data_IF_058005662741
#
_entry.id   IF_058005662741
#
_cell.length_a   1.000
_cell.length_b   1.000
_cell.length_c   1.000
_cell.angle_alpha   90.00
_cell.angle_beta   90.00
_cell.angle_gamma   90.00
#
_symmetry.space_group_name_H-M   'P 1'
#
loop_
_entity.id
_entity.type
_entity.pdbx_description
1 polymer ?
#
# COMPACT_ATOMS: atom_id res chain seq x y z
N UNK A 1 -24.67 -5.90 -1.57
CA UNK A 1 -24.87 -5.64 -3.14
C UNK A 1 -26.19 -6.78 -3.77
N UNK A 2 -26.00 -7.91 -3.78
CA UNK A 2 -27.02 -8.85 -4.45
C UNK A 2 -28.25 -9.01 -3.11
N UNK A 3 -28.23 -9.19 -2.08
CA UNK A 3 -29.02 -8.97 -0.94
C UNK A 3 -29.88 -7.88 -0.86
N UNK A 4 -29.49 -6.73 -1.41
CA UNK A 4 -30.14 -5.56 -1.05
C UNK A 4 -30.03 -4.86 -2.44
N UNK A 5 -30.58 -5.86 -3.81
CA UNK A 5 -30.85 -5.68 -4.99
C UNK A 5 -31.20 -6.90 -5.09
N UNK A 6 -32.63 -7.57 -4.69
CA UNK A 6 -33.18 -8.97 -5.29
C UNK A 6 -33.32 -9.18 -6.70
N UNK A 7 -33.30 -9.56 -7.59
CA UNK A 7 -33.86 -10.18 -8.77
C UNK A 7 -33.22 -9.48 -10.15
N UNK A 8 -32.12 -8.57 -9.75
CA UNK A 8 -31.07 -8.06 -10.49
C UNK A 8 -30.08 -8.60 -11.26
N UNK A 9 -29.64 -9.50 -10.36
CA UNK A 9 -28.41 -10.80 -10.65
C UNK A 9 -29.21 -12.01 -10.12
N UNK A 10 -29.02 -12.84 -11.09
CA UNK A 10 -29.63 -14.35 -11.07
C UNK A 10 -28.43 -15.21 -10.54
N UNK A 11 -27.37 -14.72 -10.25
CA UNK A 11 -26.36 -15.63 -9.65
C UNK A 11 -25.35 -14.37 -9.05
N UNK A 12 -24.98 -15.25 -7.36
CA UNK A 12 -24.14 -13.62 -7.08
C UNK A 12 -23.03 -13.85 -8.20
N UNK A 13 -22.62 -14.65 -8.48
CA UNK A 13 -21.07 -14.90 -9.71
C UNK A 13 -21.27 -13.44 -10.55
N UNK A 14 -22.59 -13.00 -11.28
CA UNK A 14 -22.40 -12.34 -12.37
C UNK A 14 -22.30 -11.26 -11.40
N UNK A 15 -22.29 -11.01 -10.59
CA UNK A 15 -22.02 -9.53 -9.84
C UNK A 15 -20.66 -9.31 -9.53
N UNK A 16 -19.99 -10.46 -9.24
CA UNK A 16 -18.62 -10.97 -8.80
C UNK A 16 -17.38 -10.71 -9.66
N UNK A 17 -18.41 -10.79 -11.19
CA UNK A 17 -17.09 -11.12 -12.38
C UNK A 17 -17.56 -9.80 -12.81
N UNK A 18 -18.50 -9.06 -12.61
CA UNK A 18 -19.29 -7.62 -12.97
C UNK A 18 -17.86 -6.87 -12.44
N UNK A 19 -17.72 -6.75 -10.90
CA UNK A 19 -17.31 -5.80 -10.14
C UNK A 19 -15.94 -6.43 -10.49
N UNK A 20 -14.97 -7.33 -10.89
CA UNK A 20 -13.64 -7.21 -11.59
C UNK A 20 -13.57 -6.75 -12.94
N UNK A 21 -14.63 -6.91 -13.93
CA UNK A 21 -14.51 -6.43 -14.72
C UNK A 21 -14.79 -4.20 -15.07
N UNK A 22 -15.13 -3.86 -14.04
CA UNK A 22 -15.21 -2.84 -13.67
C UNK A 22 -13.96 -2.35 -13.33
N UNK A 23 -13.12 -2.94 -12.15
CA UNK A 23 -11.83 -2.24 -11.86
C UNK A 23 -10.74 -2.62 -13.28
N UNK A 24 -11.25 -3.27 -13.91
CA UNK A 24 -10.45 -3.63 -15.48
C UNK A 24 -10.62 -2.58 -16.19
N UNK A 25 -11.87 -1.97 -16.12
CA UNK A 25 -12.50 -0.86 -17.22
C UNK A 25 -11.64 0.65 -16.55
N UNK A 26 -11.74 0.50 -15.33
CA UNK A 26 -11.26 1.84 -14.51
C UNK A 26 -10.09 1.75 -14.63
N UNK A 27 -9.01 0.90 -15.11
CA UNK A 27 -7.17 0.76 -14.89
C UNK A 27 -7.19 1.09 -16.27
N UNK A 28 -7.94 1.20 -17.15
CA UNK A 28 -8.00 0.93 -18.82
C UNK A 28 -8.38 2.46 -19.36
N UNK A 29 -9.84 2.98 -18.48
CA UNK A 29 -9.85 4.36 -19.04
C UNK A 29 -8.99 5.15 -18.48
N UNK A 30 -8.35 5.39 -17.21
CA UNK A 30 -7.65 6.46 -16.67
C UNK A 30 -6.71 6.31 -16.56
N UNK A 31 -6.09 5.27 -16.67
CA UNK A 31 -4.51 4.93 -16.84
C UNK A 31 -3.71 5.79 -18.00
N UNK A 32 -3.01 6.51 -17.84
CA UNK A 32 -1.94 7.86 -18.55
C UNK A 32 -1.18 6.69 -19.22
N UNK A 33 -0.75 5.59 -19.08
CA UNK A 33 -0.15 4.61 -20.01
C UNK A 33 -0.59 3.20 -20.81
N UNK A 34 -2.02 3.38 -20.78
CA UNK A 34 -2.83 2.79 -22.10
C UNK A 34 -2.92 3.16 -23.13
N UNK A 35 -1.80 2.46 -24.09
CA UNK A 35 -2.15 2.38 -25.51
C UNK A 35 -3.33 2.58 -26.55
N UNK A 36 -4.34 1.73 -25.94
CA UNK A 36 -5.27 1.18 -26.71
C UNK A 36 -6.62 1.42 -25.21
N UNK A 37 -7.99 1.65 -25.59
CA UNK A 37 -8.38 1.66 -24.74
C UNK A 37 -9.92 1.33 -25.00
N UNK A 38 -10.46 0.88 -24.12
CA UNK A 38 -11.53 -0.07 -24.70
C UNK A 38 -12.70 0.62 -25.17
N UNK A 39 -13.58 0.08 -26.07
CA UNK A 39 -14.63 0.78 -26.47
C UNK A 39 -15.90 0.11 -25.64
N UNK A 40 -17.10 0.97 -25.74
CA UNK A 40 -18.35 0.56 -24.75
C UNK A 40 -18.89 -0.63 -25.40
N UNK A 41 -18.73 -0.89 -27.09
CA UNK A 41 -19.23 -1.93 -27.66
C UNK A 41 -18.30 -3.50 -27.38
N UNK A 42 -17.24 -3.21 -27.13
CA UNK A 42 -16.02 -4.06 -26.77
C UNK A 42 -16.46 -4.74 -25.30
N UNK A 43 -16.47 -3.40 -24.32
CA UNK A 43 -17.19 -3.73 -22.89
C UNK A 43 -18.37 -4.53 -22.76
N UNK A 44 -19.38 -4.34 -23.63
CA UNK A 44 -20.29 -4.79 -23.42
C UNK A 44 -20.54 -6.35 -24.00
N UNK A 45 -19.85 -6.40 -25.26
CA UNK A 45 -19.24 -7.91 -25.61
C UNK A 45 -18.31 -8.65 -25.01
N UNK A 46 -17.13 -8.14 -23.96
CA UNK A 46 -16.48 -9.25 -23.40
C UNK A 46 -17.11 -9.20 -22.19
N UNK A 47 -18.67 -8.55 -21.81
CA UNK A 47 -18.88 -8.82 -20.40
C UNK A 47 -20.49 -9.34 -20.86
N UNK A 48 -20.54 -9.82 -21.54
CA UNK A 48 -22.19 -10.73 -22.30
C UNK A 48 -21.51 -11.88 -22.59
N UNK A 49 -22.13 -12.71 -21.68
CA UNK A 49 -21.44 -14.04 -21.88
C UNK A 49 -22.90 -14.37 -23.01
N UNK A 50 -22.43 -16.08 -23.77
CA UNK A 50 -23.23 -16.68 -24.69
C UNK A 50 -24.54 -17.09 -24.40
N UNK A 51 -24.43 -17.35 -22.67
CA UNK A 51 -25.67 -17.99 -22.14
C UNK A 51 -26.56 -16.89 -21.46
N UNK A 52 -27.59 -16.46 -22.11
CA UNK A 52 -29.05 -15.71 -21.62
C UNK A 52 -29.04 -15.72 -20.07
N UNK A 53 -28.95 -16.75 -19.54
CA UNK A 53 -29.59 -16.62 -17.99
C UNK A 53 -28.47 -16.38 -17.32
N UNK A 54 -27.45 -15.97 -17.27
CA UNK A 54 -26.50 -15.56 -16.53
C UNK A 54 -25.71 -14.18 -16.32
N UNK A 55 -26.46 -13.19 -17.35
CA UNK A 55 -25.67 -11.87 -17.85
C UNK A 55 -26.26 -11.03 -17.35
N UNK A 56 -25.73 -10.03 -16.87
CA UNK A 56 -26.18 -8.81 -16.55
C UNK A 56 -27.04 -7.72 -17.19
N UNK A 57 -28.28 -7.07 -17.29
CA UNK A 57 -28.44 -6.21 -18.24
C UNK A 57 -27.61 -5.80 -19.16
N UNK A 58 -27.72 -4.95 -20.71
CA UNK A 58 -27.04 -4.70 -21.49
C UNK A 58 -27.26 -3.07 -20.91
N UNK A 59 -28.22 -2.61 -21.04
CA UNK A 59 -28.35 -0.93 -20.36
C UNK A 59 -27.37 -0.64 -19.02
N UNK A 60 -27.55 -1.84 -18.16
CA UNK A 60 -26.52 -1.48 -17.11
C UNK A 60 -25.19 -1.30 -17.56
N UNK A 61 -24.58 -2.35 -18.22
CA UNK A 61 -23.10 -2.58 -18.96
C UNK A 61 -23.00 -1.13 -19.80
N UNK A 62 -23.67 -0.55 -20.02
CA UNK A 62 -23.78 0.98 -20.74
C UNK A 62 -23.57 2.08 -19.68
N UNK A 63 -24.64 2.25 -18.84
CA UNK A 63 -24.77 2.69 -18.04
C UNK A 63 -23.15 2.60 -16.83
N UNK A 64 -22.75 1.79 -16.42
CA UNK A 64 -21.78 1.36 -15.82
C UNK A 64 -20.15 1.71 -16.77
N UNK A 65 -20.54 1.36 -18.40
CA UNK A 65 -19.22 2.49 -19.17
C UNK A 65 -18.97 3.66 -19.06
N UNK A 66 -20.16 4.28 -19.14
CA UNK A 66 -20.01 5.57 -19.35
C UNK A 66 -19.86 6.58 -17.58
N UNK A 67 -20.55 5.91 -16.99
CA UNK A 67 -20.13 6.20 -15.66
C UNK A 67 -18.51 6.19 -14.91
N UNK A 68 -18.23 4.78 -15.47
CA UNK A 68 -16.73 5.01 -15.00
C UNK A 68 -15.61 5.56 -15.95
N UNK A 69 -15.84 5.95 -17.20
CA UNK A 69 -14.98 6.47 -18.05
C UNK A 69 -15.20 8.00 -18.15
N UNK A 70 -16.30 8.46 -17.46
CA UNK A 70 -16.56 9.78 -16.96
C UNK A 70 -15.94 10.38 -15.75
N UNK A 71 -16.30 9.51 -15.24
CA UNK A 71 -15.63 9.63 -13.44
C UNK A 71 -14.69 8.37 -13.13
N UNK A 72 -13.53 8.86 -12.56
CA UNK A 72 -12.51 7.52 -11.87
C UNK A 72 -12.86 7.44 -10.81
N UNK A 73 -12.60 5.68 -10.48
CA UNK A 73 -13.27 5.35 -9.41
C UNK A 73 -11.70 5.50 -8.09
N UNK A 74 -11.62 6.53 -7.29
CA UNK A 74 -10.72 6.95 -6.55
C UNK A 74 -10.96 5.97 -5.26
N UNK A 75 -9.82 5.36 -4.84
CA UNK A 75 -9.50 5.04 -3.00
C UNK A 75 -9.92 6.55 -2.31
N UNK A 76 -10.51 6.27 -0.95
CA UNK A 76 -10.57 7.47 -0.11
C UNK A 76 -9.32 7.63 0.88
N UNK A 77 -8.56 6.88 0.74
CA UNK A 77 -7.19 7.03 1.38
C UNK A 77 -6.05 7.22 0.23
N UNK A 78 -6.18 7.95 -0.86
CA UNK A 78 -5.13 8.35 -1.61
C UNK A 78 -4.87 9.69 -1.82
N UNK A 79 -5.76 10.30 -0.98
CA UNK A 79 -6.15 12.18 -0.75
C UNK A 79 -5.19 12.66 -0.32
N UNK A 80 -3.56 12.22 -0.70
CA UNK A 80 -2.42 12.90 -0.51
C UNK A 80 -1.51 12.71 -1.67
N UNK A 81 -1.56 13.61 -2.42
CA UNK A 81 -0.46 14.20 -3.46
C UNK A 81 -0.62 14.19 -4.79
N UNK A 82 -1.57 15.21 -5.22
CA UNK A 82 -2.17 15.42 -6.92
C UNK A 82 -0.32 15.48 -7.51
N UNK A 83 0.40 14.69 -8.59
CA UNK A 83 1.14 14.86 -9.53
C UNK A 83 2.66 14.67 -9.04
N UNK A 84 2.96 13.43 -9.10
CA UNK A 84 4.49 13.23 -9.28
C UNK A 84 4.79 12.07 -10.65
N UNK A 85 4.85 12.44 -12.14
CA UNK A 85 5.00 12.04 -13.40
C UNK A 85 6.34 10.97 -13.24
N UNK A 86 6.01 9.75 -13.25
CA UNK A 86 6.47 8.64 -12.85
C UNK A 86 7.50 8.60 -14.48
N UNK A 87 8.33 8.79 -14.49
CA UNK A 87 9.51 8.51 -15.52
C UNK A 87 10.01 7.23 -15.49
N UNK A 88 9.51 6.28 -16.24
CA UNK A 88 10.11 4.91 -15.87
C UNK A 88 11.78 5.15 -16.45
N UNK A 89 12.49 4.37 -15.24
CA UNK A 89 14.07 4.08 -15.99
C UNK A 89 14.22 2.51 -15.50
N UNK A 90 14.68 1.78 -16.40
CA UNK A 90 14.89 0.37 -16.26
C UNK A 90 16.27 -0.22 -15.56
N UNK A 91 15.80 -1.33 -15.31
CA UNK A 91 16.81 -2.68 -14.78
C UNK A 91 17.94 -2.41 -13.50
N UNK A 92 17.47 -3.70 -12.69
CA UNK A 92 18.56 -4.61 -12.44
C UNK A 92 17.89 -5.20 -11.46
N UNK A 93 18.13 -6.63 -11.37
CA UNK A 93 17.28 -7.89 -10.12
C UNK A 93 17.71 -7.53 -8.66
N UNK A 94 17.92 -6.76 -8.00
CA UNK A 94 18.95 -6.76 -6.75
C UNK A 94 17.55 -5.88 -5.82
N UNK A 95 16.32 -5.37 -5.91
CA UNK A 95 15.76 -4.76 -4.76
C UNK A 95 14.73 -4.72 -4.76
N UNK A 96 13.90 -5.86 -5.09
CA UNK A 96 12.47 -6.32 -5.04
C UNK A 96 11.83 -5.86 -3.43
N UNK A 97 12.88 -6.11 -2.17
CA UNK A 97 12.68 -5.71 -1.27
C UNK A 97 12.38 -4.61 -0.77
N UNK A 98 13.43 -3.56 -1.07
CA UNK A 98 13.49 -2.22 -0.77
C UNK A 98 12.49 -1.17 -1.27
N UNK A 99 11.72 -1.80 -2.46
CA UNK A 99 10.50 -1.05 -3.05
C UNK A 99 9.31 -0.99 -2.08
N UNK A 100 9.35 -2.01 -1.48
CA UNK A 100 8.24 -2.94 -0.36
C UNK A 100 8.13 -1.94 1.37
N UNK A 101 8.96 -1.54 1.44
CA UNK A 101 9.15 -0.51 2.80
C UNK A 101 9.00 0.61 2.50
N UNK A 102 8.84 1.60 1.61
CA UNK A 102 9.44 2.84 1.11
C UNK A 102 10.67 3.64 1.82
N UNK A 103 11.39 2.76 2.32
CA UNK A 103 12.60 3.25 3.22
C UNK A 103 13.25 4.21 2.11
N UNK A 104 13.05 5.62 2.67
CA UNK A 104 14.09 6.72 1.94
C UNK A 104 15.31 6.36 1.98
N UNK A 105 16.32 5.62 0.82
CA UNK A 105 17.90 5.89 1.36
C UNK A 105 18.06 6.92 0.25
N UNK A 106 18.67 8.01 0.54
CA UNK A 106 19.15 9.01 0.09
C UNK A 106 19.98 9.08 -0.82
N UNK A 107 19.76 9.15 -2.41
CA UNK A 107 20.86 8.77 -3.39
C UNK A 107 21.56 10.27 -3.80
N UNK A 108 22.86 9.93 -3.67
CA UNK A 108 23.86 11.09 -3.28
C UNK A 108 24.11 11.57 -4.58
N UNK A 109 23.50 12.99 -4.85
CA UNK A 109 24.39 13.59 -5.81
C UNK A 109 25.29 14.69 -5.45
N UNK A 110 26.09 15.52 -6.39
CA UNK A 110 27.20 16.15 -5.72
C UNK A 110 27.25 17.27 -4.98
N UNK A 111 28.17 16.88 -4.82
CA UNK A 111 29.09 18.15 -3.40
C UNK A 111 29.06 19.69 -2.83
N UNK A 112 28.63 20.01 -4.27
CA UNK A 112 28.62 21.30 -3.97
C UNK A 112 27.88 22.33 -3.32
N UNK A 113 26.53 22.23 -4.35
CA UNK A 113 24.87 23.11 -4.26
C UNK A 113 23.79 22.65 -2.78
N UNK A 114 24.00 21.03 -2.74
CA UNK A 114 23.16 20.71 -1.56
C UNK A 114 23.93 20.68 -0.06
N UNK A 115 24.72 21.09 0.42
CA UNK A 115 25.04 21.74 1.42
C UNK A 115 24.31 23.22 2.49
N UNK A 116 23.61 23.62 1.30
CA UNK A 116 22.96 25.01 1.40
C UNK A 116 21.41 24.81 1.99
N UNK A 117 20.52 23.75 0.96
CA UNK A 117 19.75 23.29 1.17
C UNK A 117 19.61 22.17 1.83
N UNK A 118 20.40 21.39 2.04
CA UNK A 118 20.29 20.23 2.94
C UNK A 118 20.02 21.03 4.65
N UNK A 119 20.73 21.78 5.25
CA UNK A 119 20.79 22.33 5.93
C UNK A 119 19.69 22.75 6.41
N UNK A 120 19.01 23.72 5.06
CA UNK A 120 17.62 24.54 5.66
C UNK A 120 16.57 23.22 5.39
N UNK A 121 16.65 22.51 5.34
CA UNK A 121 16.03 21.16 4.78
C UNK A 121 15.68 20.61 6.00
N UNK A 122 16.98 20.33 6.98
CA UNK A 122 16.84 19.31 8.13
C UNK A 122 16.81 20.58 9.38
N UNK A 123 17.38 21.71 8.94
CA UNK A 123 16.68 22.62 10.01
C UNK A 123 15.29 22.60 10.03
N UNK A 124 13.85 23.03 8.57
CA UNK A 124 13.28 23.12 9.04
C UNK A 124 12.64 21.91 9.16
N UNK A 125 12.52 20.47 9.00
CA UNK A 125 12.46 19.57 9.42
C UNK A 125 12.47 19.48 10.78
N UNK A 126 13.61 19.29 11.38
CA UNK A 126 13.61 19.49 12.88
C UNK A 126 13.33 20.24 13.39
N UNK A 127 12.55 21.66 13.13
CA UNK A 127 12.03 22.89 13.26
C UNK A 127 10.54 22.28 13.52
N UNK A 128 10.39 21.39 12.47
CA UNK A 128 8.66 20.96 12.35
C UNK A 128 8.94 19.65 13.80
N UNK A 129 9.26 18.81 13.39
CA UNK A 129 9.50 17.65 15.07
C UNK A 129 9.78 18.68 16.73
N UNK A 130 10.30 19.58 16.32
CA UNK A 130 10.28 20.31 17.63
C UNK A 130 8.60 21.16 17.90
N UNK A 131 8.44 21.62 16.91
CA UNK A 131 7.26 22.43 16.98
C UNK A 131 5.72 21.35 17.39
N UNK A 132 5.92 20.09 16.44
CA UNK A 132 5.44 18.88 17.24
C UNK A 132 5.85 18.59 18.51
N UNK A 133 6.48 19.19 19.51
CA UNK A 133 6.98 18.84 20.72
C UNK A 133 5.30 18.33 21.58
N UNK A 134 5.41 16.54 22.00
CA UNK A 134 4.77 16.20 22.97
C UNK A 134 3.31 16.44 23.04
N UNK A 135 2.45 16.48 22.03
CA UNK A 135 0.85 15.67 21.80
C UNK A 135 0.98 14.15 22.15
N UNK A 136 1.85 13.72 23.52
CA UNK A 136 1.20 12.23 23.62
C UNK A 136 -0.10 12.03 23.69
N UNK A 137 -0.26 11.33 22.58
CA UNK A 137 -1.59 11.13 21.91
C UNK A 137 -2.16 10.28 23.34
N UNK A 138 -3.51 10.15 23.77
CA UNK A 138 -4.25 9.48 24.61
C UNK A 138 -3.84 8.11 24.24
N UNK A 139 -3.44 7.44 24.76
CA UNK A 139 -3.08 6.01 24.94
C UNK A 139 -3.90 4.80 25.70
N UNK A 140 -4.49 3.90 24.78
CA UNK A 140 -5.57 3.11 25.43
C UNK A 140 -4.52 1.77 25.91
N UNK A 141 -5.42 0.96 26.19
CA UNK A 141 -4.53 -0.62 27.18
C UNK A 141 -6.05 -1.40 26.40
N UNK A 142 -5.64 -1.87 25.26
CA UNK A 142 -5.91 -3.53 24.56
C UNK A 142 -5.86 -4.38 25.46
N UNK A 143 -7.30 -4.86 25.71
CA UNK A 143 -7.28 -6.45 26.25
C UNK A 143 -7.67 -7.21 25.73
N UNK A 144 -8.56 -7.13 24.89
CA UNK A 144 -8.60 -7.95 23.59
C UNK A 144 -7.73 -8.62 22.47
N UNK A 145 -7.14 -9.80 22.34
CA UNK A 145 -5.64 -10.85 21.93
C UNK A 145 -6.38 -10.33 20.20
N UNK A 146 -7.95 -9.93 19.88
CA UNK A 146 -8.00 -10.12 18.55
C UNK A 146 -7.21 -8.83 17.74
N UNK A 147 -6.98 -7.41 18.71
CA UNK A 147 -6.70 -6.06 18.36
C UNK A 147 -5.45 -6.05 17.78
N UNK A 148 -4.41 -7.46 18.39
CA UNK A 148 -3.06 -7.17 18.64
C UNK A 148 -1.77 -7.71 16.86
N UNK A 149 -2.87 -8.45 16.44
CA UNK A 149 -2.57 -8.97 15.23
C UNK A 149 -2.83 -7.19 14.57
N UNK A 150 -3.92 -6.74 14.17
CA UNK A 150 -3.68 -5.64 13.80
C UNK A 150 -2.82 -4.53 13.84
N UNK A 151 -2.20 -4.57 15.15
CA UNK A 151 -1.31 -3.76 16.01
C UNK A 151 0.23 -4.06 15.57
N UNK A 152 0.28 -5.24 15.34
CA UNK A 152 1.82 -5.54 14.59
C UNK A 152 1.56 -5.74 13.68
N UNK A 153 0.41 -5.58 12.51
CA UNK A 153 0.37 -5.41 11.08
C UNK A 153 0.90 -3.56 10.75
N UNK A 154 0.64 -2.72 11.50
CA UNK A 154 0.96 -1.44 11.40
C UNK A 154 2.27 -1.30 12.30
N UNK A 155 2.40 -1.66 13.28
CA UNK A 155 4.01 -1.51 14.20
C UNK A 155 5.26 -1.97 13.57
N UNK A 156 4.73 -3.12 12.58
CA UNK A 156 6.00 -4.52 12.57
C UNK A 156 6.88 -3.97 11.72
N UNK A 157 6.79 -3.45 10.68
CA UNK A 157 7.38 -3.08 9.62
C UNK A 157 8.38 -1.76 10.50
N UNK A 158 7.65 -0.80 10.79
CA UNK A 158 8.54 0.00 11.30
C UNK A 158 9.20 0.17 12.31
N UNK A 159 9.08 -0.87 13.21
CA UNK A 159 9.94 -1.61 13.90
C UNK A 159 11.31 -2.44 13.78
N UNK A 160 11.21 -3.36 12.41
CA UNK A 160 11.76 -4.26 11.88
C UNK A 160 12.94 -3.19 10.98
N UNK A 161 12.16 -1.91 10.25
CA UNK A 161 13.39 -1.14 9.62
C UNK A 161 14.33 0.14 10.94
N UNK A 162 13.76 0.20 12.10
CA UNK A 162 14.12 0.96 12.98
C UNK A 162 15.66 -0.03 13.55
N UNK A 163 15.14 -1.27 13.85
CA UNK A 163 16.46 -2.21 14.77
C UNK A 163 17.27 -2.63 13.30
N UNK A 164 17.12 -2.66 12.71
CA UNK A 164 17.77 -3.00 11.52
C UNK A 164 18.63 -1.91 11.52
N UNK A 165 18.30 -1.01 11.35
CA UNK A 165 19.59 0.41 11.44
C UNK A 165 20.28 0.78 12.33
N UNK A 166 19.78 0.54 13.60
CA UNK A 166 20.11 0.79 14.94
C UNK A 166 21.01 -0.59 15.21
N UNK A 167 21.46 -1.37 14.15
CA UNK A 167 22.35 -2.35 15.02
C UNK A 167 23.36 -2.11 13.61
N UNK A 168 23.55 -1.55 12.48
CA UNK A 168 24.41 -1.36 11.82
C UNK A 168 25.63 -0.06 12.78
N UNK A 169 24.63 0.59 13.81
CA UNK A 169 25.54 1.69 14.38
C UNK A 169 26.00 0.92 15.77
N UNK A 170 27.26 0.36 15.62
CA UNK A 170 28.03 -0.40 16.87
C UNK A 170 28.55 0.81 17.92
N UNK A 171 28.67 1.69 17.49
CA UNK A 171 28.89 2.80 18.61
C UNK A 171 27.78 2.58 20.21
N UNK A 172 27.04 2.32 19.98
CA UNK A 172 25.79 2.37 21.27
C UNK A 172 25.81 0.87 22.06
N UNK A 173 26.36 -0.32 22.72
CA UNK A 173 26.08 -1.00 22.67
C UNK A 173 24.93 -1.33 23.46
N UNK A 174 24.55 -0.57 24.45
CA UNK A 174 23.13 -1.04 25.06
C UNK A 174 22.38 -1.09 24.18
N UNK A 175 22.06 -0.13 22.89
CA UNK A 175 21.15 0.06 22.16
C UNK A 175 20.91 -1.05 21.06
N UNK A 176 22.04 -1.77 20.52
CA UNK A 176 21.93 -2.60 19.91
C UNK A 176 21.44 -3.88 20.56
N UNK A 177 21.81 -4.13 21.83
CA UNK A 177 21.35 -4.91 22.73
C UNK A 177 19.59 -4.85 23.39
N UNK A 178 19.10 -4.01 23.11
CA UNK A 178 17.47 -3.91 23.37
C UNK A 178 17.43 -3.72 21.95
N UNK A 179 17.96 -3.57 20.72
CA UNK A 179 17.37 -4.10 19.68
C UNK A 179 17.15 -5.55 19.38
N UNK A 180 18.39 -6.07 19.64
CA UNK A 180 18.39 -7.73 19.68
C UNK A 180 16.94 -8.04 20.43
N UNK A 181 17.10 -7.53 21.60
CA UNK A 181 15.82 -8.29 22.79
C UNK A 181 14.36 -7.97 21.75
N UNK A 182 14.17 -6.29 20.75
CA UNK A 182 13.08 -6.48 20.43
C UNK A 182 12.56 -7.18 19.10
N UNK A 183 14.18 -7.52 18.06
CA UNK A 183 13.56 -8.79 17.32
C UNK A 183 13.63 -10.13 17.82
N UNK A 184 13.85 -10.11 19.15
CA UNK A 184 13.27 -11.56 20.03
C UNK A 184 12.02 -11.60 20.30
N UNK A 185 11.71 -11.02 20.50
CA UNK A 185 10.28 -10.74 20.72
C UNK A 185 9.38 -10.58 20.07
N UNK A 186 9.76 -9.84 18.59
CA UNK A 186 8.73 -9.85 17.15
C UNK A 186 8.71 -11.12 16.75
N UNK A 187 9.95 -11.65 16.56
CA UNK A 187 9.78 -13.20 16.20
C UNK A 187 8.95 -13.90 17.25
N UNK A 188 8.80 -13.51 18.34
CA UNK A 188 7.58 -15.08 19.17
C UNK A 188 6.36 -14.30 19.10
N UNK A 189 6.06 -12.86 18.77
CA UNK A 189 4.89 -12.26 18.47
C UNK A 189 4.48 -12.91 17.39
N UNK A 190 4.88 -12.69 16.00
CA UNK A 190 4.91 -13.29 15.03
C UNK A 190 4.45 -14.78 14.56
N UNK A 191 4.91 -15.46 15.87
CA UNK A 191 4.85 -16.65 15.54
C UNK A 191 3.83 -17.27 15.86
N UNK A 192 3.57 -16.37 17.41
CA UNK A 192 1.51 -16.66 17.79
C UNK A 192 1.16 -16.63 17.06
N UNK A 193 0.71 -15.20 16.30
CA UNK A 193 -0.29 -15.02 15.41
C UNK A 193 -0.05 -15.40 13.84
N UNK A 194 0.70 -16.12 13.85
CA UNK A 194 0.44 -16.88 12.24
C UNK A 194 1.17 -16.18 11.22
N UNK A 195 1.93 -15.32 11.44
CA UNK A 195 1.96 -13.92 10.09
C UNK A 195 3.53 -14.35 10.21
N UNK A 196 3.38 -15.08 9.08
CA UNK A 196 4.44 -15.75 8.89
C UNK A 196 5.47 -14.98 7.78
N UNK A 197 4.59 -14.14 7.10
CA UNK A 197 5.76 -13.23 6.05
C UNK A 197 6.76 -12.33 6.89
N UNK A 198 5.95 -11.65 8.30
CA UNK A 198 6.51 -11.02 8.95
C UNK A 198 7.87 -11.91 9.90
N UNK A 199 7.53 -12.92 10.24
CA UNK A 199 8.86 -13.62 10.63
C UNK A 199 9.60 -13.65 9.86
N UNK A 200 9.38 -14.13 8.91
CA UNK A 200 10.60 -14.77 7.69
C UNK A 200 11.92 -12.91 7.97
N UNK A 201 10.99 -12.30 7.94
CA UNK A 201 11.42 -10.74 7.53
C UNK A 201 12.46 -10.76 8.46
N UNK A 202 11.62 -10.73 10.01
CA UNK A 202 12.46 -10.50 11.42
C UNK A 202 13.91 -11.81 11.38
N UNK A 203 14.01 -12.59 11.06
CA UNK A 203 14.03 -13.94 10.76
C UNK A 203 15.79 -13.82 9.83
N UNK A 204 15.14 -12.74 8.58
CA UNK A 204 16.54 -12.57 7.16
C UNK A 204 17.08 -11.52 7.77
N UNK A 205 16.60 -10.30 8.77
CA UNK A 205 17.47 -8.82 9.54
C UNK A 205 18.45 -9.65 10.47
N UNK A 206 18.60 -10.43 10.63
CA UNK A 206 19.74 -11.56 11.40
C UNK A 206 20.85 -12.29 11.23
N UNK A 207 20.59 -12.54 9.85
CA UNK A 207 21.53 -12.69 8.59
C UNK A 207 22.06 -12.12 7.61
#
# INVERSE_FOLDING_TARGET
YCADNPGLFKNPDTAYFLAYAVIMLNTDAHNPNAKSRMSKSDFVRMNSSTDAEEHAPMELLEEIYDSIVKEEIKLKDYEAGSGRNIRHRSETEGGRLVSILNLALPKRKSASDTKKESDDIVKHTQAFFRKQGKKRGVFYTAHQIELVRPMLEAVGWPLLAAFSVTMEDSENKPRVILCMEGLRAGIHLTRVLGMDTMRYAFLTSLV
#
